data_IF_321529438537
#
_entry.id   IF_321529438537
#
_cell.length_a   1.000
_cell.length_b   1.000
_cell.length_c   1.000
_cell.angle_alpha   90.00
_cell.angle_beta   90.00
_cell.angle_gamma   90.00
#
_symmetry.space_group_name_H-M   'P 1'
#
loop_
_entity.id
_entity.type
_entity.pdbx_description
1 polymer ?
#
# COMPACT_ATOMS: atom_id res chain seq x y z
N UNK A 1 -23.67 19.04 7.89
CA UNK A 1 -22.37 20.09 8.04
C UNK A 1 -21.21 18.77 8.39
N UNK A 2 -21.75 17.58 9.42
CA UNK A 2 -20.79 17.14 10.40
C UNK A 2 -20.14 15.87 9.03
N UNK A 3 -20.70 15.43 7.99
CA UNK A 3 -20.58 14.62 6.94
C UNK A 3 -19.44 15.32 6.45
N UNK A 4 -19.37 16.28 6.44
CA UNK A 4 -18.32 16.84 5.38
C UNK A 4 -16.77 16.67 5.77
N UNK A 5 -16.36 16.67 6.79
CA UNK A 5 -15.57 17.08 7.67
C UNK A 5 -14.52 15.54 7.25
N UNK A 6 -15.07 14.03 7.46
CA UNK A 6 -14.47 13.33 7.00
C UNK A 6 -14.01 13.34 5.39
N UNK A 7 -15.06 13.73 4.58
CA UNK A 7 -14.87 13.81 3.10
C UNK A 7 -13.94 15.04 2.82
N UNK A 8 -13.73 15.84 3.59
CA UNK A 8 -12.55 16.60 3.46
C UNK A 8 -10.79 15.91 4.06
N UNK A 9 -11.02 15.54 4.63
CA UNK A 9 -9.87 14.55 5.65
C UNK A 9 -9.79 13.84 3.81
N UNK A 10 -10.23 12.82 3.12
CA UNK A 10 -10.20 12.32 2.57
C UNK A 10 -9.72 13.00 1.12
N UNK A 11 -10.64 14.27 0.70
CA UNK A 11 -9.85 14.89 -0.08
C UNK A 11 -8.38 15.32 -0.41
N UNK A 12 -8.31 15.82 1.16
CA UNK A 12 -6.63 16.16 1.34
C UNK A 12 -5.74 14.71 1.33
N UNK A 13 -6.10 13.07 1.36
CA UNK A 13 -5.78 12.11 1.17
C UNK A 13 -5.48 12.48 -0.45
N UNK A 14 -6.56 11.86 -1.41
CA UNK A 14 -6.49 12.70 -2.71
C UNK A 14 -5.27 13.95 -3.28
N UNK A 15 -5.66 14.82 -2.99
CA UNK A 15 -4.77 15.84 -3.10
C UNK A 15 -3.30 15.61 -3.26
N UNK A 16 -3.14 15.00 -1.61
CA UNK A 16 -1.47 14.59 -1.38
C UNK A 16 -1.04 13.51 -2.59
N UNK A 17 -2.16 12.49 -3.04
CA UNK A 17 -1.71 11.70 -4.21
C UNK A 17 -1.37 12.03 -5.11
N UNK A 18 -2.61 13.05 -5.56
CA UNK A 18 -1.95 13.96 -7.48
C UNK A 18 -0.73 14.56 -7.02
N UNK A 19 0.00 14.89 -5.96
CA UNK A 19 1.05 15.96 -5.80
C UNK A 19 2.23 14.89 -5.86
N UNK A 20 2.18 13.83 -4.98
CA UNK A 20 2.99 12.85 -5.17
C UNK A 20 3.09 11.77 -6.60
N UNK A 21 2.05 11.68 -7.50
CA UNK A 21 2.05 11.77 -8.79
C UNK A 21 2.94 12.42 -9.49
N UNK A 22 2.53 12.98 -9.54
CA UNK A 22 3.55 14.59 -10.54
C UNK A 22 5.40 14.54 -9.98
N UNK A 23 5.64 14.25 -8.46
CA UNK A 23 6.19 13.95 -8.05
C UNK A 23 7.70 12.97 -8.29
N UNK A 24 6.75 11.96 -8.50
CA UNK A 24 7.51 10.35 -9.06
C UNK A 24 7.88 10.80 -10.60
N UNK A 25 6.61 11.05 -10.97
CA UNK A 25 7.00 11.55 -13.00
C UNK A 25 8.27 13.12 -13.30
N UNK A 26 8.33 13.51 -12.05
CA UNK A 26 9.64 14.00 -12.08
C UNK A 26 10.63 13.38 -11.82
N UNK A 27 10.74 12.39 -11.34
CA UNK A 27 11.86 11.68 -10.47
C UNK A 27 12.48 11.88 -9.36
N UNK A 28 11.26 12.78 -8.62
CA UNK A 28 11.43 13.32 -6.77
C UNK A 28 10.79 12.15 -5.93
N UNK A 29 11.07 11.12 -6.03
CA UNK A 29 10.76 10.46 -5.39
C UNK A 29 11.18 10.31 -3.47
N UNK A 30 11.65 10.85 -3.35
CA UNK A 30 11.28 11.72 -1.58
C UNK A 30 10.38 12.23 -1.40
N UNK A 31 9.94 13.61 -2.34
CA UNK A 31 8.60 14.50 -2.25
C UNK A 31 7.41 13.01 -2.37
N UNK A 32 7.69 12.24 -3.24
CA UNK A 32 6.87 11.50 -3.60
C UNK A 32 6.01 10.80 -1.98
N UNK A 33 7.50 9.94 -1.51
CA UNK A 33 7.22 9.08 -0.71
C UNK A 33 6.51 10.24 0.84
N UNK A 34 7.18 11.47 1.15
CA UNK A 34 6.27 12.30 1.82
C UNK A 34 4.84 12.37 1.40
N UNK A 35 4.50 12.33 0.37
CA UNK A 35 3.09 12.45 -0.29
C UNK A 35 2.68 10.93 -0.02
N UNK A 36 3.00 10.25 -0.17
CA UNK A 36 2.73 8.85 0.07
C UNK A 36 2.06 8.68 1.81
N UNK A 37 2.99 8.92 2.56
CA UNK A 37 2.59 9.33 4.31
C UNK A 37 1.67 10.15 4.70
N UNK A 38 2.08 11.68 4.19
CA UNK A 38 0.65 12.46 4.43
C UNK A 38 -0.68 11.32 3.38
N UNK A 39 -1.07 10.80 2.85
CA UNK A 39 -2.25 10.59 2.50
C UNK A 39 -2.43 9.43 2.76
N UNK A 40 -1.56 8.60 3.70
CA UNK A 40 -2.11 7.62 4.74
C UNK A 40 -2.37 7.91 6.38
N UNK A 41 -1.61 9.20 6.60
CA UNK A 41 -2.20 10.08 7.48
C UNK A 41 -3.15 10.59 7.31
N UNK A 42 -3.81 10.79 6.36
CA UNK A 42 -4.89 11.67 6.30
C UNK A 42 -6.59 10.78 6.20
N UNK A 43 -6.02 9.73 5.15
CA UNK A 43 -6.97 8.14 5.21
C UNK A 43 -6.86 7.82 6.62
N UNK A 44 -5.99 7.19 7.66
CA UNK A 44 -6.58 7.06 8.82
C UNK A 44 -7.02 7.99 9.66
N UNK A 45 -7.08 9.39 9.64
CA UNK A 45 -7.73 10.68 10.60
C UNK A 45 -9.08 10.17 9.71
N UNK A 46 -9.53 10.41 8.60
CA UNK A 46 -10.95 10.49 8.17
C UNK A 46 -11.96 9.25 8.49
N UNK A 47 -10.85 7.91 9.01
CA UNK A 47 -11.71 7.15 8.96
C UNK A 47 -11.89 6.81 10.64
N UNK A 48 -10.91 7.76 11.43
CA UNK A 48 -11.15 7.54 13.07
C UNK A 48 -11.83 8.97 13.45
N UNK A 49 -12.45 10.07 12.40
CA UNK A 49 -13.35 11.33 12.64
C UNK A 49 -14.90 10.72 12.14
N UNK A 50 -14.53 9.78 11.20
CA UNK A 50 -16.06 9.42 10.77
C UNK A 50 -16.74 8.75 11.86
N UNK A 51 -16.07 7.65 12.36
CA UNK A 51 -16.57 6.57 13.30
C UNK A 51 -16.45 7.80 14.94
N UNK A 52 -15.88 8.84 15.32
CA UNK A 52 -15.87 9.56 16.39
C UNK A 52 -17.32 9.97 16.06
N UNK A 53 -17.42 11.01 15.01
CA UNK A 53 -18.81 11.90 14.80
C UNK A 53 -20.02 10.79 14.03
N UNK A 54 -19.74 9.78 14.46
CA UNK A 54 -20.87 8.41 13.99
C UNK A 54 -21.49 8.90 12.83
N UNK A 55 -20.53 9.69 11.78
CA UNK A 55 -21.12 9.36 10.44
C UNK A 55 -20.48 8.62 9.66
N UNK A 56 -21.57 7.50 8.99
CA UNK A 56 -21.34 6.55 7.95
C UNK A 56 -22.18 7.29 7.06
N UNK A 57 -21.55 7.51 5.68
CA UNK A 57 -22.07 7.79 4.34
C UNK A 57 -21.37 6.86 3.05
N UNK A 58 -22.73 6.49 2.33
CA UNK A 58 -21.92 6.15 1.28
C UNK A 58 -21.26 6.88 0.10
N UNK A 59 -21.57 7.58 0.19
CA UNK A 59 -20.28 8.67 -0.59
C UNK A 59 -18.75 8.76 0.00
N UNK A 60 -19.25 9.27 1.34
CA UNK A 60 -17.59 9.07 1.84
C UNK A 60 -16.96 7.32 1.64
N UNK A 61 -17.83 6.80 1.58
CA UNK A 61 -16.96 5.29 1.49
C UNK A 61 -16.13 4.89 -0.06
N UNK A 62 -17.20 5.42 -0.96
CA UNK A 62 -16.81 5.70 -2.69
C UNK A 62 -15.56 6.40 -2.81
N UNK A 63 -15.76 7.93 -1.86
CA UNK A 63 -14.93 8.58 -2.28
C UNK A 63 -13.62 8.16 -1.12
N UNK A 64 -13.80 8.08 -0.53
CA UNK A 64 -12.11 6.43 -0.08
C UNK A 64 -11.29 5.84 -1.12
N UNK A 65 -12.19 5.35 -1.51
CA UNK A 65 -11.65 4.11 -2.37
C UNK A 65 -11.18 4.98 -3.72
N UNK A 66 -11.69 6.11 -4.05
CA UNK A 66 -11.33 6.74 -5.33
C UNK A 66 -9.93 7.67 -4.84
N UNK A 67 -9.88 8.03 -3.76
CA UNK A 67 -8.53 8.62 -2.89
C UNK A 67 -7.65 7.49 -3.31
N UNK A 68 -7.48 6.29 -2.29
CA UNK A 68 -6.56 5.25 -2.43
C UNK A 68 -6.60 4.84 -3.26
N UNK A 69 -7.22 4.83 -4.15
CA UNK A 69 -7.01 4.28 -5.95
C UNK A 69 -5.60 5.16 -6.82
N UNK A 70 -5.77 6.70 -6.21
CA UNK A 70 -4.71 7.20 -6.56
C UNK A 70 -3.44 7.11 -5.69
N UNK A 71 -3.72 7.63 -4.53
CA UNK A 71 -2.50 8.14 -3.61
C UNK A 71 -1.68 6.05 -3.57
N UNK A 72 -2.35 5.37 -3.52
CA UNK A 72 -2.19 3.61 -3.14
C UNK A 72 -2.11 2.50 -4.34
N UNK A 73 -2.49 3.14 -5.88
CA UNK A 73 -2.90 2.33 -6.49
C UNK A 73 -2.18 2.97 -7.52
N UNK A 74 -2.55 4.56 -8.20
CA UNK A 74 -1.67 5.03 -9.58
C UNK A 74 -0.38 5.29 -8.94
N UNK A 75 0.10 6.25 -8.14
CA UNK A 75 1.03 6.27 -7.33
C UNK A 75 1.94 5.32 -8.11
N UNK A 76 1.65 4.04 -7.23
CA UNK A 76 3.13 3.19 -6.96
C UNK A 76 2.85 2.53 -8.68
N UNK A 77 2.10 2.56 -9.53
CA UNK A 77 2.12 2.31 -10.58
C UNK A 77 2.87 3.18 -11.47
N UNK A 78 2.89 4.27 -11.59
CA UNK A 78 3.52 5.53 -11.96
C UNK A 78 4.98 5.36 -11.79
N UNK A 79 5.66 5.11 -10.10
CA UNK A 79 6.82 4.85 -10.22
C UNK A 79 7.47 3.41 -10.81
N UNK A 80 6.31 2.52 -10.71
CA UNK A 80 6.81 1.54 -11.36
C UNK A 80 6.89 1.41 -12.88
N UNK A 81 6.21 2.15 -13.31
CA UNK A 81 6.35 2.50 -14.95
C UNK A 81 7.72 3.56 -15.22
N UNK A 82 7.67 4.43 -14.38
CA UNK A 82 9.21 5.13 -14.13
C UNK A 82 10.37 4.08 -14.18
N UNK A 83 10.30 3.22 -13.23
CA UNK A 83 11.63 2.26 -13.19
C UNK A 83 11.63 1.39 -14.33
N UNK A 84 10.56 1.18 -14.84
CA UNK A 84 10.98 0.19 -16.15
C UNK A 84 10.94 0.88 -17.37
N UNK A 85 10.69 2.13 -17.65
CA UNK A 85 11.11 2.75 -18.60
C UNK A 85 12.69 3.36 -18.53
N UNK A 86 13.35 2.83 -17.22
CA UNK A 86 14.64 3.39 -17.73
C UNK A 86 15.29 2.20 -17.42
N UNK A 87 14.57 1.01 -17.70
CA UNK A 87 15.37 -0.44 -18.04
C UNK A 87 15.26 -0.72 -19.59
N UNK A 88 13.53 -0.24 -19.90
CA UNK A 88 13.52 -0.62 -21.63
C UNK A 88 13.22 0.20 -22.46
N UNK A 89 14.19 1.35 -22.19
CA UNK A 89 14.93 2.65 -22.81
C UNK A 89 14.44 2.14 -24.56
N UNK A 90 14.93 0.98 -25.02
CA UNK A 90 14.43 0.85 -26.56
C UNK A 90 12.76 0.15 -27.24
N UNK A 91 12.58 -0.14 -25.65
CA UNK A 91 10.95 -0.81 -25.91
C UNK A 91 10.19 0.14 -25.11
N UNK A 92 10.03 1.36 -24.82
CA UNK A 92 9.44 2.39 -24.18
C UNK A 92 7.81 1.52 -24.03
N UNK A 93 7.13 1.01 -24.69
CA UNK A 93 5.88 0.32 -24.36
C UNK A 93 5.81 -0.53 -23.44
N UNK A 94 6.79 -1.24 -23.10
CA UNK A 94 7.09 -2.04 -21.89
C UNK A 94 7.04 -1.25 -20.68
N UNK A 95 6.91 -0.08 -20.32
CA UNK A 95 6.78 0.79 -19.12
C UNK A 95 5.55 0.59 -18.50
N UNK A 96 4.71 0.68 -19.62
CA UNK A 96 3.27 0.76 -19.57
C UNK A 96 2.67 -0.43 -18.51
N UNK A 97 3.49 -1.63 -18.41
CA UNK A 97 3.22 -3.20 -17.56
C UNK A 97 3.27 -2.52 -16.06
N UNK A 98 4.12 -1.54 -15.95
CA UNK A 98 3.76 -0.94 -14.67
C UNK A 98 2.68 -0.69 -14.42
N UNK A 99 1.41 0.06 -14.75
CA UNK A 99 0.45 0.26 -14.61
C UNK A 99 -0.63 -0.91 -14.30
N UNK A 100 -0.29 -1.99 -14.99
CA UNK A 100 -0.57 -3.58 -13.98
C UNK A 100 -0.78 -3.73 -12.62
N UNK A 101 0.15 -3.01 -11.81
CA UNK A 101 -0.06 -2.59 -10.10
C UNK A 101 -1.51 -1.65 -9.87
N UNK A 102 -1.40 -0.55 -10.92
CA UNK A 102 -2.52 0.32 -10.76
C UNK A 102 -3.67 -0.75 -10.48
N UNK A 103 -3.99 -0.99 -12.06
CA UNK A 103 -5.31 -2.20 -12.26
C UNK A 103 -5.59 -3.15 -11.36
N UNK A 104 -4.85 -3.53 -10.81
CA UNK A 104 -5.10 -4.59 -9.92
C UNK A 104 -5.22 -4.11 -8.41
N UNK A 105 -4.47 -2.73 -7.84
CA UNK A 105 -4.98 -2.28 -6.96
C UNK A 105 -6.42 -1.63 -7.12
N UNK A 106 -7.07 -1.11 -8.23
CA UNK A 106 -8.01 -0.72 -8.62
C UNK A 106 -9.62 -1.88 -8.08
N UNK A 107 -8.80 -3.53 -8.81
CA UNK A 107 -9.52 -4.67 -8.48
C UNK A 107 -9.96 -5.13 -7.00
N UNK A 108 -8.72 -4.96 -6.28
CA UNK A 108 -8.44 -5.16 -4.55
C UNK A 108 -9.67 -4.52 -4.15
N UNK A 109 -9.90 -2.85 -4.82
CA UNK A 109 -10.75 -1.86 -3.72
C UNK A 109 -11.91 -2.61 -3.97
N UNK A 110 -12.31 -2.53 -5.19
CA UNK A 110 -13.05 -3.03 -6.06
C UNK A 110 -14.15 -4.26 -4.66
N UNK A 111 -13.34 -5.25 -5.08
CA UNK A 111 -13.60 -6.87 -4.10
C UNK A 111 -13.70 -6.39 -2.94
N UNK A 112 -12.81 -5.55 -1.93
CA UNK A 112 -12.83 -5.33 -0.56
C UNK A 112 -14.13 -4.63 -0.23
N UNK A 113 -14.77 -3.71 -1.01
CA UNK A 113 -15.83 -3.11 -0.70
C UNK A 113 -16.74 -3.87 -1.07
N UNK A 114 -17.21 -5.39 -1.84
CA UNK A 114 -18.16 -6.15 -1.86
C UNK A 114 -18.00 -7.53 -1.44
N UNK A 115 -16.85 -7.84 -0.80
CA UNK A 115 -16.50 -8.91 0.10
C UNK A 115 -17.04 -8.96 1.70
N UNK A 116 -18.51 -9.76 2.15
CA UNK A 116 -18.53 -9.72 3.27
C UNK A 116 -17.51 -10.48 4.47
N UNK A 117 -17.07 -11.01 3.73
CA UNK A 117 -16.08 -12.21 4.24
C UNK A 117 -14.80 -11.27 5.04
N UNK A 118 -14.52 -10.15 4.79
CA UNK A 118 -13.86 -9.25 5.29
C UNK A 118 -14.18 -8.34 6.49
N UNK A 119 -14.91 -8.83 7.54
CA UNK A 119 -15.24 -7.95 8.43
C UNK A 119 -13.89 -7.26 9.59
N UNK A 120 -13.46 -8.34 10.06
CA UNK A 120 -11.95 -7.67 10.82
C UNK A 120 -10.18 -8.20 10.25
N UNK A 121 -10.37 -9.14 9.25
CA UNK A 121 -9.41 -9.21 8.72
C UNK A 121 -8.88 -9.08 7.16
N UNK A 122 -8.21 -9.03 6.41
CA UNK A 122 -7.92 -9.12 5.02
C UNK A 122 -7.85 -10.34 4.27
N UNK A 123 -8.60 -10.11 3.12
CA UNK A 123 -8.26 -11.04 2.06
C UNK A 123 -6.99 -10.61 0.65
N UNK A 124 -6.12 -10.83 0.61
CA UNK A 124 -5.41 -10.18 -0.33
C UNK A 124 -4.61 -8.86 0.75
N UNK A 125 -4.02 -8.80 -0.07
CA UNK A 125 -2.42 -7.68 0.09
C UNK A 125 -3.59 -5.80 0.20
N UNK A 126 -3.17 -5.38 0.81
CA UNK A 126 -3.63 -4.16 1.31
C UNK A 126 -2.77 -3.01 0.35
N UNK A 127 -3.46 -2.38 -0.41
CA UNK A 127 -2.61 -0.79 -0.84
C UNK A 127 -1.30 -0.30 -0.79
N UNK A 128 -1.94 0.14 0.90
CA UNK A 128 -0.79 0.75 1.28
C UNK A 128 0.37 -0.33 1.40
N UNK A 129 0.45 -1.51 2.36
CA UNK A 129 1.52 -2.47 2.08
C UNK A 129 2.16 -2.58 0.76
N UNK A 130 1.56 -2.55 -0.51
CA UNK A 130 1.70 -2.69 -1.69
C UNK A 130 2.61 -1.41 -2.21
N UNK A 131 1.99 -0.22 -1.86
CA UNK A 131 2.73 0.68 -2.31
C UNK A 131 3.88 1.01 -1.96
N UNK A 132 4.16 1.14 0.19
CA UNK A 132 5.25 0.72 0.31
C UNK A 132 6.28 0.25 -0.21
N UNK A 133 6.03 -0.93 -0.80
CA UNK A 133 6.68 -1.84 -1.09
C UNK A 133 7.71 -0.95 -2.79
N UNK A 134 6.39 -0.85 -3.79
CA UNK A 134 7.12 -0.29 -4.65
C UNK A 134 7.65 1.21 -4.58
N UNK A 135 7.30 2.08 -3.29
CA UNK A 135 7.74 3.45 -3.36
C UNK A 135 9.46 2.54 -2.73
N UNK A 136 9.62 1.80 -1.78
CA UNK A 136 10.77 1.95 -1.54
C UNK A 136 12.03 0.97 -2.74
N UNK A 137 11.99 1.35 -4.11
CA UNK A 137 12.56 0.06 -5.09
C UNK A 137 13.02 1.66 -5.59
N UNK A 138 12.98 2.51 -6.08
CA UNK A 138 13.66 3.09 -6.36
C UNK A 138 15.32 3.74 -5.03
N UNK A 139 14.76 3.97 -3.98
CA UNK A 139 15.67 4.19 -2.60
C UNK A 139 16.70 3.15 -3.11
N UNK A 140 16.23 1.90 -3.32
CA UNK A 140 16.87 0.57 -2.91
C UNK A 140 17.97 0.81 -4.19
N UNK A 141 17.05 0.91 -5.33
CA UNK A 141 17.75 0.86 -6.81
C UNK A 141 19.79 2.36 -6.53
N UNK A 142 18.95 2.98 -5.56
CA UNK A 142 20.22 4.13 -5.37
C UNK A 142 21.72 3.26 -5.60
N UNK A 143 21.18 2.37 -4.44
CA UNK A 143 22.96 1.13 -3.40
C UNK A 143 22.99 0.35 -4.20
N UNK A 144 21.56 -0.50 -4.88
CA UNK A 144 21.85 -1.68 -5.54
C UNK A 144 21.46 -1.73 -7.09
N UNK A 145 21.68 -0.82 -7.93
CA UNK A 145 21.20 -0.81 -9.41
C UNK A 145 21.02 -2.05 -9.95
N UNK A 146 21.91 -2.75 -9.72
CA UNK A 146 22.16 -3.72 -10.56
C UNK A 146 21.21 -4.75 -10.10
N UNK A 147 20.65 -5.38 -9.14
CA UNK A 147 19.28 -5.84 -8.47
C UNK A 147 18.27 -5.00 -8.96
N UNK A 148 17.93 -3.88 -8.62
CA UNK A 148 16.30 -3.31 -8.55
C UNK A 148 16.05 -2.81 -10.22
N UNK A 149 17.24 -2.43 -11.15
CA UNK A 149 16.99 -2.18 -12.35
C UNK A 149 17.67 -3.47 -13.21
N UNK A 150 17.07 -4.57 -12.72
CA UNK A 150 17.30 -5.61 -13.44
C UNK A 150 15.75 -5.85 -14.23
N UNK A 151 15.48 -5.82 -15.83
CA UNK A 151 14.57 -6.14 -16.40
C UNK A 151 13.71 -7.13 -15.80
N UNK A 152 13.81 -8.17 -15.70
CA UNK A 152 13.38 -9.34 -15.05
C UNK A 152 12.88 -9.23 -13.68
N UNK A 153 13.78 -8.92 -12.80
CA UNK A 153 12.92 -8.47 -11.30
C UNK A 153 12.10 -7.44 -11.35
N UNK A 154 12.41 -5.99 -12.22
CA UNK A 154 11.17 -5.27 -12.19
C UNK A 154 9.91 -5.76 -12.63
N UNK A 155 9.76 -6.76 -13.93
CA UNK A 155 8.60 -7.46 -14.57
C UNK A 155 7.81 -8.13 -13.45
N UNK A 156 9.11 -9.14 -12.68
CA UNK A 156 8.66 -10.29 -11.32
C UNK A 156 8.11 -9.43 -10.38
N UNK A 157 8.10 -8.67 -10.29
CA UNK A 157 8.14 -7.57 -9.00
C UNK A 157 6.40 -6.77 -9.47
N UNK A 158 6.19 -6.77 -10.67
CA UNK A 158 4.98 -6.29 -10.98
C UNK A 158 4.15 -7.22 -10.55
N UNK A 159 4.32 -8.34 -11.49
CA UNK A 159 3.28 -9.93 -10.96
C UNK A 159 2.85 -10.03 -9.77
N UNK A 160 4.08 -10.36 -9.27
CA UNK A 160 4.10 -11.12 -7.69
C UNK A 160 2.97 -9.97 -7.04
N UNK A 161 3.93 -8.48 -6.82
CA UNK A 161 2.73 -7.99 -6.31
C UNK A 161 1.08 -7.51 -7.03
N UNK A 162 1.11 -7.53 -8.23
CA UNK A 162 -0.25 -7.35 -8.67
C UNK A 162 -1.18 -8.63 -8.43
N UNK A 163 -0.75 -9.72 -8.01
CA UNK A 163 -1.13 -11.31 -7.73
C UNK A 163 -1.52 -11.09 -6.32
N UNK A 164 -0.49 -10.46 -5.57
CA UNK A 164 -0.86 -10.81 -4.14
C UNK A 164 -1.90 -9.49 -3.45
N UNK A 165 -2.37 -8.61 -4.21
CA UNK A 165 -3.59 -7.93 -4.08
C UNK A 165 -4.65 -8.34 -4.40
N UNK A 166 -4.90 -9.37 -5.13
CA UNK A 166 -5.94 -10.10 -5.69
C UNK A 166 -5.95 -11.16 -4.77
N UNK A 167 -4.68 -12.05 -4.25
CA UNK A 167 -4.82 -13.31 -4.24
C UNK A 167 -6.03 -13.86 -2.79
N UNK A 168 -6.17 -15.09 -2.34
CA UNK A 168 -6.69 -15.33 -1.18
C UNK A 168 -6.64 -15.48 -0.26
N UNK A 169 -5.15 -14.94 -0.08
CA UNK A 169 -4.52 -15.08 1.54
C UNK A 169 -4.94 -14.18 2.59
N UNK A 170 -5.23 -14.83 3.67
CA UNK A 170 -6.39 -14.41 4.74
C UNK A 170 -4.66 -13.60 5.61
N UNK A 171 -4.96 -12.12 5.79
CA UNK A 171 -3.50 -11.63 6.28
C UNK A 171 -4.38 -11.00 7.57
N UNK A 172 -4.00 -10.65 8.87
CA UNK A 172 -4.51 -9.95 10.28
C UNK A 172 -4.50 -8.54 9.95
N UNK A 173 -5.64 -7.93 10.23
CA UNK A 173 -5.65 -6.24 10.40
C UNK A 173 -4.56 -6.07 11.56
N UNK A 174 -4.27 -4.53 10.88
CA UNK A 174 -3.88 -3.95 11.93
C UNK A 174 -4.51 -3.26 13.53
N UNK A 175 -6.07 -3.43 13.20
CA UNK A 175 -6.61 -3.01 14.08
C UNK A 175 -6.56 -3.92 15.42
N UNK A 176 -6.71 -3.70 16.67
CA UNK A 176 -6.37 -4.42 17.45
C UNK A 176 -7.91 -4.26 17.95
N UNK A 177 -8.53 -5.79 18.43
CA UNK A 177 -9.61 -6.06 19.02
C UNK A 177 -10.05 -5.73 20.74
N UNK A 178 -8.89 -6.21 21.10
CA UNK A 178 -8.54 -5.70 22.29
C UNK A 178 -6.76 -5.26 23.32
N UNK A 179 -6.82 -4.90 24.51
CA UNK A 179 -5.47 -5.03 24.49
C UNK A 179 -4.49 -6.19 25.06
N UNK A 180 -5.35 -7.09 24.43
CA UNK A 180 -5.10 -8.34 25.32
C UNK A 180 -3.42 -9.04 24.50
N UNK A 181 -2.85 -8.95 25.15
CA UNK A 181 -1.17 -9.63 24.47
C UNK A 181 -1.89 -11.07 23.96
N UNK A 182 -2.01 -12.11 24.02
CA UNK A 182 -2.40 -13.74 23.66
C UNK A 182 -2.93 -13.04 22.24
N UNK A 183 -4.32 -12.51 22.32
CA UNK A 183 -5.07 -11.89 21.30
C UNK A 183 -4.27 -11.28 19.71
N UNK A 184 -3.61 -10.50 20.44
CA UNK A 184 -2.63 -9.48 19.17
C UNK A 184 -0.97 -9.93 18.97
N UNK A 185 -0.50 -10.78 19.69
CA UNK A 185 0.90 -11.65 19.72
C UNK A 185 1.23 -11.30 18.38
N UNK A 186 0.67 -11.84 17.35
CA UNK A 186 1.99 -11.32 16.51
C UNK A 186 1.59 -9.93 15.76
N UNK A 187 0.33 -9.41 16.18
CA UNK A 187 0.49 -7.96 15.33
C UNK A 187 1.62 -7.05 16.21
N UNK A 188 1.57 -7.01 17.60
CA UNK A 188 2.65 -6.76 18.53
C UNK A 188 4.38 -7.28 18.00
N UNK A 189 4.38 -8.25 17.66
CA UNK A 189 5.54 -8.54 17.26
C UNK A 189 5.97 -8.34 15.93
N UNK A 190 5.53 -8.18 14.69
CA UNK A 190 4.97 -7.78 13.73
C UNK A 190 5.56 -6.18 13.63
N UNK A 191 4.59 -5.59 14.78
CA UNK A 191 5.18 -4.01 14.65
C UNK A 191 6.70 -3.54 15.27
N UNK A 192 7.13 -4.53 16.17
CA UNK A 192 7.93 -4.65 17.15
C UNK A 192 9.24 -4.44 16.05
N UNK A 193 8.79 -5.78 15.28
CA UNK A 193 9.94 -5.97 14.02
C UNK A 193 10.13 -5.27 13.00
N UNK A 194 8.75 -4.77 12.94
CA UNK A 194 9.06 -3.60 11.55
C UNK A 194 9.83 -2.19 12.12
N UNK A 195 9.36 -1.92 13.21
CA UNK A 195 10.28 -0.91 13.75
C UNK A 195 11.52 -1.16 13.69
N UNK A 196 12.31 -2.11 13.79
CA UNK A 196 13.81 -3.08 14.49
C UNK A 196 14.19 -2.98 12.73
N UNK A 197 13.89 -3.18 12.23
CA UNK A 197 14.02 -3.78 10.81
C UNK A 197 14.20 -2.03 10.10
N UNK A 198 13.63 -1.46 10.22
CA UNK A 198 13.45 0.32 9.57
C UNK A 198 14.41 1.04 10.52
N UNK A 199 14.37 0.81 11.04
CA UNK A 199 15.54 1.55 11.83
C UNK A 199 16.87 1.14 11.50
N UNK A 200 17.23 0.10 11.11
CA UNK A 200 18.33 -0.57 10.53
C UNK A 200 18.80 -0.68 9.16
N UNK A 201 17.50 -0.44 8.74
CA UNK A 201 17.93 -1.04 7.17
C UNK A 201 17.47 0.01 6.38
N UNK A 202 16.56 0.98 6.68
CA UNK A 202 15.90 2.32 6.01
C UNK A 202 14.83 1.37 5.24
N UNK A 203 15.18 2.19 3.80
CA UNK A 203 14.30 1.21 2.55
C UNK A 203 14.45 0.06 2.51
N UNK A 204 15.41 -0.37 2.50
CA UNK A 204 15.47 -2.27 2.29
C UNK A 204 14.84 -3.04 3.60
N UNK A 205 14.26 -2.11 4.31
CA UNK A 205 13.66 -2.75 5.38
C UNK A 205 11.94 -2.92 4.58
N UNK A 206 11.56 -1.98 3.69
CA UNK A 206 10.50 -2.21 3.35
C UNK A 206 9.65 -3.39 2.54
N UNK A 207 10.32 -4.06 2.08
CA UNK A 207 10.57 -5.34 0.81
C UNK A 207 9.91 -6.71 2.44
N UNK A 208 11.21 -6.30 2.97
CA UNK A 208 11.39 -7.34 4.24
C UNK A 208 10.29 -7.57 5.12
N UNK A 209 9.57 -5.96 5.86
CA UNK A 209 8.50 -5.46 6.20
C UNK A 209 7.50 -6.54 5.72
N UNK A 210 6.93 -6.48 4.30
CA UNK A 210 5.93 -6.98 3.51
C UNK A 210 6.08 -8.28 3.84
N UNK A 211 7.42 -8.83 3.38
CA UNK A 211 7.74 -11.01 3.51
C UNK A 211 7.19 -11.24 5.28
N UNK A 212 7.86 -10.80 6.25
CA UNK A 212 7.25 -10.95 7.02
C UNK A 212 5.96 -10.67 7.69
N UNK A 213 5.59 -9.66 7.03
CA UNK A 213 3.60 -9.69 7.58
C UNK A 213 2.97 -10.86 6.91
N UNK A 214 3.30 -11.14 5.62
CA UNK A 214 3.05 -12.86 5.27
C UNK A 214 2.63 -13.16 5.74
N UNK A 215 4.41 -14.00 6.20
CA UNK A 215 4.84 -14.89 6.93
C UNK A 215 4.01 -14.63 8.40
N UNK A 216 4.18 -13.86 9.29
CA UNK A 216 3.30 -13.65 10.62
C UNK A 216 2.10 -13.96 10.59
N UNK A 217 0.61 -13.30 9.18
CA UNK A 217 -0.10 -13.42 9.30
C UNK A 217 -0.59 -15.56 8.33
N UNK A 218 0.35 -15.86 8.00
CA UNK A 218 0.09 -17.10 7.43
C UNK A 218 0.48 -18.03 8.87
N UNK A 219 1.45 -18.13 9.52
CA UNK A 219 1.59 -18.23 10.91
C UNK A 219 0.17 -18.40 11.75
N UNK A 220 -0.60 -16.80 12.11
CA UNK A 220 -1.26 -16.79 12.72
C UNK A 220 -2.49 -17.37 12.42
N UNK A 221 -2.65 -17.48 11.26
CA UNK A 221 -4.32 -18.36 11.17
C UNK A 221 -4.21 -19.79 11.09
N UNK A 222 -2.89 -20.31 10.81
CA UNK A 222 -2.05 -21.54 10.95
C UNK A 222 -2.80 -22.07 12.32
N UNK A 223 -2.43 -21.13 13.38
CA UNK A 223 -2.75 -21.41 14.85
C UNK A 223 -4.21 -21.89 15.43
N UNK A 224 -4.97 -20.58 14.11
CA UNK A 224 -6.36 -20.83 14.44
C UNK A 224 -7.38 -22.15 13.91
N UNK A 225 -6.76 -22.83 13.46
CA UNK A 225 -6.99 -23.75 12.54
C UNK A 225 -6.90 -25.10 13.82
#
# INVERSE_FOLDING_TARGET
MKKHIPNTITCLNLFSGCIGVLMALKGDYMSAAYCVLASGIFDFFDGMVARLLHVKSNIGKELDSLADMVSFGFLPGVIMYKLLGEVFVDQPAVAYLGFVVTIFSALRLAKFNLDERQTTDFIGLNTPMNTFYVLSLPFIAEKYPQIILNPFFLLISVAITSYLLISEIKLFSMKLSSMSWEENKFKFIFVILAIALFAIFQFIALPMILLIYIILSLLHFQRLK
#
